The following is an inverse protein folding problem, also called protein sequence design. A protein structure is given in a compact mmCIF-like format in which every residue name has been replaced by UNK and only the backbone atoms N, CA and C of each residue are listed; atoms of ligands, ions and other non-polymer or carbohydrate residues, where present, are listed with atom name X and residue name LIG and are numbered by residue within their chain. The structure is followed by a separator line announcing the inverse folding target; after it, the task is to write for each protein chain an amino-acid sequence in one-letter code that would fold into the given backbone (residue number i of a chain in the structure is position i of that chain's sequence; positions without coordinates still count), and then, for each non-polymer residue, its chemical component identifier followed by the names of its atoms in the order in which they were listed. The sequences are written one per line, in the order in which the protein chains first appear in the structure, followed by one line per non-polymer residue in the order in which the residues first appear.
data_IF_632926875876
#
_entry.id   IF_632926875876
#
_cell.length_a   1.000
_cell.length_b   1.000
_cell.length_c   1.000
_cell.angle_alpha   90.00
_cell.angle_beta   90.00
_cell.angle_gamma   90.00
#
_symmetry.space_group_name_H-M   'P 1'
#
loop_
_entity.id
_entity.type
_entity.pdbx_description
1 polymer ?
#
# COMPACT_ATOMS: atom_id res chain seq x y z
N UNK A 1 30.00 -58.80 -36.75
CA UNK A 1 29.24 -57.76 -36.78
C UNK A 1 29.49 -57.08 -35.61
N UNK A 2 30.65 -56.33 -35.41
CA UNK A 2 31.36 -55.16 -34.53
C UNK A 2 30.84 -53.48 -35.07
N UNK A 3 29.65 -53.15 -33.58
CA UNK A 3 29.84 -51.65 -34.05
C UNK A 3 29.94 -50.54 -33.34
N UNK A 4 30.98 -50.11 -33.76
CA UNK A 4 31.62 -48.63 -33.12
C UNK A 4 30.80 -47.42 -33.12
N UNK A 5 30.49 -47.34 -31.23
CA UNK A 5 30.20 -45.87 -30.94
C UNK A 5 30.96 -45.15 -31.27
N UNK A 6 30.88 -43.77 -31.43
CA UNK A 6 31.70 -42.43 -31.02
C UNK A 6 31.08 -41.95 -29.98
N UNK A 7 32.44 -41.81 -28.61
CA UNK A 7 31.94 -41.14 -27.71
C UNK A 7 31.97 -39.16 -28.37
N UNK A 8 31.02 -38.44 -27.84
CA UNK A 8 30.89 -37.29 -27.74
C UNK A 8 31.56 -36.64 -26.83
N UNK A 9 33.11 -35.53 -27.46
CA UNK A 9 33.73 -34.56 -26.76
C UNK A 9 33.11 -33.71 -26.40
N UNK A 10 33.32 -33.29 -25.03
CA UNK A 10 32.96 -32.08 -24.51
C UNK A 10 33.98 -31.24 -25.00
N UNK A 11 33.53 -29.92 -25.53
CA UNK A 11 34.17 -29.03 -25.53
C UNK A 11 33.30 -27.34 -25.88
N UNK A 12 33.54 -26.33 -25.32
CA UNK A 12 33.07 -24.99 -25.28
C UNK A 12 32.19 -24.75 -24.20
N UNK A 13 32.10 -23.60 -23.34
CA UNK A 13 32.91 -22.46 -23.05
C UNK A 13 32.22 -21.82 -22.11
N UNK A 14 33.17 -21.72 -20.97
CA UNK A 14 32.91 -21.06 -19.81
C UNK A 14 32.70 -19.45 -20.44
N UNK A 15 32.01 -18.64 -20.93
CA UNK A 15 32.12 -16.93 -20.98
C UNK A 15 31.44 -16.53 -19.45
N UNK A 16 32.56 -16.23 -18.83
CA UNK A 16 32.47 -15.38 -17.53
C UNK A 16 31.60 -14.05 -17.63
N UNK A 17 30.87 -13.67 -18.08
CA UNK A 17 30.52 -12.48 -18.32
C UNK A 17 30.14 -11.82 -16.75
N UNK A 18 31.25 -11.18 -16.30
CA UNK A 18 31.55 -10.52 -14.85
C UNK A 18 30.62 -8.90 -15.39
N UNK A 19 28.91 -9.21 -14.98
CA UNK A 19 28.36 -8.15 -15.48
C UNK A 19 28.03 -7.02 -13.59
N UNK A 20 29.42 -6.16 -14.15
CA UNK A 20 29.62 -5.27 -13.21
C UNK A 20 28.52 -4.21 -13.50
N UNK A 21 27.04 -4.41 -12.99
CA UNK A 21 26.14 -3.62 -12.75
C UNK A 21 26.50 -1.81 -12.57
N UNK A 22 27.33 -1.37 -13.58
CA UNK A 22 27.50 0.50 -13.16
C UNK A 22 26.42 0.55 -12.12
N UNK A 23 26.20 1.30 -11.02
CA UNK A 23 24.86 1.72 -10.80
C UNK A 23 24.60 2.98 -11.54
N UNK A 24 23.80 2.83 -12.64
CA UNK A 24 23.11 4.00 -13.67
C UNK A 24 22.77 5.24 -12.60
N UNK A 25 23.67 6.31 -13.48
CA UNK A 25 23.88 7.51 -13.79
C UNK A 25 22.90 8.08 -12.23
N UNK A 26 23.52 8.77 -11.55
CA UNK A 26 23.54 9.74 -10.73
C UNK A 26 22.20 10.64 -11.19
N UNK A 27 21.23 10.42 -10.81
CA UNK A 27 20.09 12.07 -11.00
C UNK A 27 20.40 12.98 -10.42
N UNK A 28 21.87 14.30 -11.45
CA UNK A 28 21.95 15.09 -10.84
C UNK A 28 20.77 15.38 -9.64
N UNK A 29 20.96 15.61 -8.65
CA UNK A 29 20.39 16.43 -7.65
C UNK A 29 20.24 18.38 -8.20
N UNK A 30 19.30 18.26 -9.01
CA UNK A 30 18.82 19.78 -9.36
C UNK A 30 19.09 20.62 -8.13
N UNK A 31 20.36 20.90 -7.88
CA UNK A 31 20.87 22.14 -7.68
C UNK A 31 20.09 23.27 -8.01
N UNK A 32 19.01 24.16 -6.65
CA UNK A 32 18.47 25.32 -6.90
C UNK A 32 18.71 26.13 -7.89
N UNK A 33 18.87 26.31 -9.09
CA UNK A 33 19.12 27.24 -9.96
C UNK A 33 18.15 28.20 -10.19
N UNK A 34 18.03 28.69 -8.75
CA UNK A 34 16.73 30.05 -8.93
C UNK A 34 16.90 30.73 -10.19
N UNK A 35 16.05 30.40 -11.00
CA UNK A 35 15.12 31.32 -12.11
C UNK A 35 15.20 32.59 -12.19
N UNK A 36 16.27 33.67 -12.54
CA UNK A 36 16.22 35.00 -13.07
C UNK A 36 14.97 35.51 -13.49
N UNK A 37 13.82 36.16 -12.40
CA UNK A 37 12.46 36.33 -13.48
C UNK A 37 12.67 37.09 -14.60
N UNK A 38 12.62 36.40 -16.00
CA UNK A 38 12.54 37.47 -17.05
C UNK A 38 11.38 37.29 -17.52
N UNK A 39 10.97 38.62 -18.32
CA UNK A 39 10.07 39.05 -18.95
C UNK A 39 8.38 39.09 -18.62
N UNK A 40 8.05 40.21 -18.14
CA UNK A 40 7.09 41.06 -17.66
C UNK A 40 5.76 40.57 -19.06
N UNK A 41 4.64 39.55 -18.31
CA UNK A 41 3.22 39.95 -19.22
C UNK A 41 2.11 39.72 -18.87
N UNK A 42 1.19 41.10 -18.61
CA UNK A 42 -0.52 40.75 -17.77
C UNK A 42 -1.06 40.33 -16.83
N UNK A 43 -0.36 41.23 -15.53
CA UNK A 43 -1.60 41.72 -14.18
C UNK A 43 -2.65 40.86 -14.24
N UNK A 44 -2.84 39.97 -13.84
CA UNK A 44 -4.47 40.15 -12.98
C UNK A 44 -4.23 39.27 -11.42
N UNK A 45 -3.83 40.35 -10.55
CA UNK A 45 -2.84 40.30 -9.41
C UNK A 45 -4.80 39.71 -8.25
N UNK A 46 -5.36 38.90 -8.68
CA UNK A 46 -6.13 38.58 -7.36
C UNK A 46 -5.55 37.41 -6.14
N UNK A 47 -5.30 38.38 -5.24
CA UNK A 47 -4.54 38.41 -4.32
C UNK A 47 -4.24 37.31 -3.05
N UNK A 48 -4.06 36.18 -3.43
CA UNK A 48 -3.81 34.70 -2.34
C UNK A 48 -2.29 34.17 -2.52
N UNK A 49 -1.28 35.04 -2.42
CA UNK A 49 -0.27 34.35 -2.50
C UNK A 49 0.64 33.88 -1.24
N UNK A 50 -0.28 32.19 -0.95
CA UNK A 50 0.45 31.75 0.27
C UNK A 50 1.63 32.11 0.23
N UNK A 51 1.76 32.31 1.97
CA UNK A 51 3.12 32.72 2.67
C UNK A 51 4.08 31.65 2.06
N UNK A 52 4.88 31.89 0.89
CA UNK A 52 5.82 31.10 0.15
C UNK A 52 6.60 30.07 1.36
N UNK A 53 7.05 30.33 2.13
CA UNK A 53 7.33 29.59 3.35
C UNK A 53 6.67 29.31 4.57
N UNK A 54 6.85 28.50 5.54
CA UNK A 54 6.33 29.15 7.40
C UNK A 54 8.07 29.02 7.84
N UNK A 55 8.80 29.84 7.61
CA UNK A 55 10.15 30.22 8.23
C UNK A 55 10.02 29.79 9.94
N UNK A 56 8.68 30.20 10.37
CA UNK A 56 8.78 29.38 12.15
C UNK A 56 9.13 27.85 12.12
N UNK A 57 8.78 27.34 11.50
CA UNK A 57 9.45 25.50 11.30
C UNK A 57 11.08 25.62 11.72
N UNK A 58 12.06 26.72 10.93
CA UNK A 58 13.40 26.53 11.22
C UNK A 58 13.97 27.27 12.11
N UNK A 59 12.80 27.35 13.14
CA UNK A 59 13.22 28.19 14.72
C UNK A 59 13.01 27.29 15.90
N UNK A 60 12.28 26.40 15.30
CA UNK A 60 12.16 24.97 16.52
C UNK A 60 13.39 24.04 16.16
N UNK A 61 13.96 23.70 17.83
CA UNK A 61 15.02 22.63 17.36
C UNK A 61 14.35 20.97 16.87
N UNK A 62 15.48 20.82 16.30
CA UNK A 62 15.42 19.31 15.39
C UNK A 62 14.42 18.59 16.22
N UNK A 63 14.54 18.12 17.37
CA UNK A 63 13.58 17.49 18.03
C UNK A 63 12.21 17.56 18.04
N UNK A 64 11.77 18.96 18.28
CA UNK A 64 10.28 19.55 17.81
C UNK A 64 9.90 19.34 16.62
N UNK A 65 11.11 19.65 15.53
CA UNK A 65 10.50 19.43 13.90
C UNK A 65 9.97 18.01 13.83
N UNK A 66 10.96 17.13 13.83
CA UNK A 66 10.55 15.72 14.22
C UNK A 66 9.33 15.29 14.49
N UNK A 67 8.70 15.75 16.16
CA UNK A 67 7.33 15.38 16.37
C UNK A 67 6.19 16.39 15.74
N UNK A 68 6.64 17.36 15.74
CA UNK A 68 5.33 17.84 14.23
C UNK A 68 5.77 17.41 13.32
N UNK A 69 6.20 16.86 12.45
CA UNK A 69 6.16 15.91 11.20
C UNK A 69 5.69 14.43 11.62
N UNK A 70 6.04 13.67 13.37
CA UNK A 70 5.32 12.74 13.38
C UNK A 70 4.00 12.80 13.32
N UNK A 71 3.00 14.18 14.13
CA UNK A 71 1.95 14.04 13.65
C UNK A 71 1.21 14.27 12.94
N UNK A 72 2.07 15.52 11.59
CA UNK A 72 1.31 15.89 10.74
C UNK A 72 1.10 14.99 9.56
N UNK A 73 2.48 13.90 9.26
CA UNK A 73 2.68 12.85 8.20
C UNK A 73 2.70 11.55 9.08
N UNK A 74 1.75 10.52 9.40
CA UNK A 74 1.46 10.07 10.41
C UNK A 74 1.94 8.56 9.43
N UNK A 75 1.97 8.43 8.40
CA UNK A 75 3.05 8.09 6.97
C UNK A 75 4.40 7.73 8.14
N UNK A 76 5.16 8.52 8.71
CA UNK A 76 6.58 8.18 8.85
C UNK A 76 6.78 7.37 10.41
N UNK A 77 5.22 7.25 10.97
CA UNK A 77 5.22 6.33 12.24
C UNK A 77 4.81 4.52 11.86
N UNK A 78 4.16 4.69 10.81
CA UNK A 78 3.24 3.14 9.89
C UNK A 78 5.17 2.91 9.87
N UNK A 79 4.44 0.97 9.93
CA UNK A 79 5.23 0.20 9.66
C UNK A 79 5.44 0.06 7.48
N UNK A 80 4.29 -0.39 7.41
CA UNK A 80 4.08 -0.14 6.13
C UNK A 80 2.85 0.63 5.55
N UNK A 81 2.82 1.27 4.38
CA UNK A 81 1.24 2.19 4.23
C UNK A 81 0.67 1.20 2.76
N UNK A 82 -0.41 0.94 2.85
CA UNK A 82 -1.17 0.57 1.15
C UNK A 82 -1.35 2.12 0.25
N UNK A 83 -0.83 2.16 -0.93
CA UNK A 83 -0.97 3.16 -1.56
C UNK A 83 -1.91 2.67 -2.90
N UNK A 84 -3.04 3.22 -2.92
CA UNK A 84 -4.10 2.37 -3.72
C UNK A 84 -4.07 3.25 -5.42
N UNK A 85 -4.43 2.20 -6.32
CA UNK A 85 -4.37 3.02 -7.43
C UNK A 85 -5.61 2.66 -7.90
N UNK A 86 -6.73 2.81 -8.32
CA UNK A 86 -8.31 2.78 -8.34
C UNK A 86 -8.18 2.32 -10.19
N UNK A 87 -7.55 2.60 -10.56
CA UNK A 87 -7.21 3.03 -12.14
C UNK A 87 -5.95 2.52 -12.65
N UNK A 88 -5.94 1.74 -13.44
CA UNK A 88 -4.57 1.07 -14.34
C UNK A 88 -3.72 2.66 -14.66
N UNK A 89 -2.41 2.72 -14.77
CA UNK A 89 -1.84 3.99 -14.81
C UNK A 89 -1.70 3.63 -16.50
N UNK A 90 -1.57 2.68 -17.51
CA UNK A 90 -1.55 2.09 -18.56
C UNK A 90 -2.41 1.51 -19.54
N UNK A 91 -3.94 2.11 -19.11
CA UNK A 91 -4.93 2.23 -19.83
C UNK A 91 -4.74 3.59 -20.95
N UNK A 92 -3.78 2.51 -21.77
CA UNK A 92 -4.12 3.93 -23.40
C UNK A 92 -5.01 3.58 -24.04
N UNK A 93 -6.18 4.74 -23.68
CA UNK A 93 -7.53 4.56 -24.28
C UNK A 93 -7.07 5.42 -26.24
N UNK A 94 -6.83 4.08 -26.66
CA UNK A 94 -6.86 4.68 -28.09
C UNK A 94 -7.79 4.73 -28.77
N UNK A 95 -9.40 4.36 -27.88
CA UNK A 95 -10.40 4.08 -28.10
C UNK A 95 -10.71 5.47 -28.35
N UNK A 96 -11.09 6.50 -29.31
CA UNK A 96 -12.10 7.58 -29.43
C UNK A 96 -13.12 7.65 -29.06
N UNK A 97 -12.95 9.00 -28.45
CA UNK A 97 -14.23 9.57 -27.74
C UNK A 97 -14.56 9.40 -26.49
N UNK A 98 -14.34 8.39 -25.66
CA UNK A 98 -14.79 8.08 -24.16
C UNK A 98 -13.56 8.94 -23.25
N UNK A 99 -14.66 10.03 -22.65
CA UNK A 99 -14.44 11.30 -21.78
C UNK A 99 -14.60 10.03 -20.05
N UNK A 100 -14.10 9.16 -20.17
CA UNK A 100 -13.43 8.63 -18.81
C UNK A 100 -12.56 9.75 -18.37
N UNK A 101 -12.82 10.74 -17.42
CA UNK A 101 -12.45 11.43 -16.70
C UNK A 101 -11.27 10.51 -15.95
N UNK A 102 -9.95 11.40 -15.74
CA UNK A 102 -8.89 10.28 -15.35
C UNK A 102 -9.16 9.50 -13.82
N UNK A 103 -8.26 8.19 -13.41
CA UNK A 103 -7.71 7.95 -12.34
C UNK A 103 -7.86 9.31 -11.28
N UNK A 104 -8.80 8.74 -10.22
CA UNK A 104 -9.01 9.56 -9.08
C UNK A 104 -7.62 9.65 -8.38
N UNK A 105 -7.01 10.54 -9.34
CA UNK A 105 -5.63 11.65 -8.66
C UNK A 105 -5.99 12.18 -7.05
N UNK A 106 -7.40 12.02 -6.96
CA UNK A 106 -7.49 12.57 -5.40
C UNK A 106 -7.38 11.53 -4.44
N UNK A 107 -7.39 10.12 -5.31
CA UNK A 107 -6.85 9.26 -3.92
C UNK A 107 -5.65 9.15 -2.96
N UNK A 108 -4.33 8.62 -4.26
CA UNK A 108 -2.92 9.10 -4.22
C UNK A 108 -2.67 9.90 -3.89
N UNK A 109 -3.01 11.72 -4.38
CA UNK A 109 -2.40 12.43 -3.83
C UNK A 109 -3.03 13.07 -2.66
N UNK A 110 -4.19 12.63 -1.67
CA UNK A 110 -4.75 12.33 -0.63
C UNK A 110 -3.35 12.18 0.40
N UNK A 111 -3.23 10.85 -0.28
CA UNK A 111 -2.81 10.16 0.96
C UNK A 111 -1.51 10.40 0.77
N UNK A 112 -0.94 11.05 -0.11
CA UNK A 112 0.41 11.41 -0.38
C UNK A 112 0.68 13.09 0.27
N UNK A 113 -0.76 13.65 0.34
CA UNK A 113 -0.26 14.76 0.84
C UNK A 113 0.88 15.39 1.93
N UNK A 114 0.99 15.12 2.80
CA UNK A 114 1.55 15.48 4.01
C UNK A 114 2.82 14.98 3.80
N UNK A 115 3.23 13.72 2.96
CA UNK A 115 4.54 13.51 2.44
C UNK A 115 5.13 14.42 1.95
N UNK A 116 3.93 15.20 0.77
CA UNK A 116 4.64 15.71 0.09
C UNK A 116 4.73 17.28 0.24
N UNK A 117 3.83 17.61 1.10
CA UNK A 117 4.42 18.63 2.16
C UNK A 117 5.48 18.98 2.85
N UNK A 118 5.56 17.43 3.47
CA UNK A 118 7.56 17.17 3.93
C UNK A 118 8.71 17.49 2.77
N UNK A 119 8.34 16.99 2.14
CA UNK A 119 9.41 17.23 0.87
C UNK A 119 9.42 18.75 0.54
N UNK A 120 8.58 19.62 0.69
CA UNK A 120 8.13 20.68 -0.12
C UNK A 120 8.71 21.60 0.94
N UNK A 121 8.98 21.50 2.28
CA UNK A 121 8.79 22.42 3.37
C UNK A 121 10.07 22.89 3.45
N UNK A 122 11.11 21.93 3.62
CA UNK A 122 12.43 22.33 4.36
C UNK A 122 13.92 21.58 3.50
N UNK A 123 15.00 21.72 3.21
CA UNK A 123 15.91 20.39 3.08
C UNK A 123 15.83 19.12 4.33
N UNK A 124 16.18 19.87 5.35
CA UNK A 124 15.98 18.97 6.68
C UNK A 124 14.59 17.99 6.35
N UNK A 125 13.13 18.44 6.30
CA UNK A 125 12.36 17.63 6.43
C UNK A 125 12.71 16.80 5.07
N UNK A 126 12.68 17.44 4.04
CA UNK A 126 13.42 16.36 2.65
C UNK A 126 13.84 15.22 2.81
N UNK A 127 14.77 15.39 3.78
CA UNK A 127 16.36 14.80 4.30
C UNK A 127 15.70 13.26 4.93
N UNK A 128 15.06 13.94 5.99
CA UNK A 128 14.10 13.22 6.82
C UNK A 128 13.13 12.12 5.57
N UNK A 129 12.31 12.46 5.01
CA UNK A 129 11.36 12.03 3.96
C UNK A 129 11.97 10.74 3.22
N UNK A 130 12.82 11.47 2.46
CA UNK A 130 13.67 10.82 1.37
C UNK A 130 14.96 9.39 2.59
N UNK A 131 14.63 9.64 3.33
CA UNK A 131 15.53 8.46 4.58
C UNK A 131 14.72 7.20 4.72
N UNK A 132 13.09 7.84 4.43
CA UNK A 132 12.27 6.69 5.06
C UNK A 132 11.85 6.14 3.88
N UNK A 133 11.82 6.47 2.61
CA UNK A 133 10.99 6.50 1.29
C UNK A 133 11.73 6.68 0.22
N UNK A 134 12.84 6.22 -0.04
CA UNK A 134 14.10 6.41 -0.64
C UNK A 134 13.92 6.52 -2.07
N UNK A 135 12.77 4.97 -2.74
CA UNK A 135 12.41 4.77 -3.66
C UNK A 135 11.16 5.99 -4.13
N UNK A 136 11.52 6.11 -5.77
CA UNK A 136 10.35 6.88 -6.41
C UNK A 136 9.86 5.90 -7.64
N UNK A 137 8.11 5.97 -7.51
CA UNK A 137 7.20 5.24 -8.18
C UNK A 137 6.47 6.75 -9.07
N UNK A 138 7.20 6.43 -10.13
CA UNK A 138 6.68 7.09 -11.85
C UNK A 138 5.59 6.92 -12.02
N UNK A 139 4.87 8.18 -12.11
CA UNK A 139 3.20 8.05 -12.68
C UNK A 139 2.93 8.56 -13.75
N UNK A 140 2.48 8.21 -14.61
CA UNK A 140 1.96 9.46 -16.00
C UNK A 140 0.72 9.65 -15.52
N UNK A 141 0.45 11.11 -15.72
CA UNK A 141 -0.79 11.58 -15.58
C UNK A 141 -1.61 11.82 -16.64
N UNK A 142 -2.72 12.60 -16.97
CA UNK A 142 -2.36 13.80 -17.99
C UNK A 142 -1.92 15.02 -17.78
N UNK A 143 -1.98 14.98 -16.75
CA UNK A 143 -1.86 16.76 -16.01
C UNK A 143 -0.10 16.71 -15.95
N UNK A 144 0.86 15.15 -16.42
CA UNK A 144 2.55 14.87 -16.59
C UNK A 144 2.52 14.17 -15.61
N UNK A 145 3.92 13.76 -15.71
CA UNK A 145 4.81 13.17 -14.50
C UNK A 145 4.46 13.31 -13.02
N UNK A 146 3.80 12.58 -12.72
CA UNK A 146 4.02 12.60 -11.10
C UNK A 146 4.53 11.46 -10.42
N UNK A 147 5.45 11.88 -9.46
CA UNK A 147 6.67 10.94 -8.42
C UNK A 147 5.94 10.83 -7.25
N UNK A 148 5.76 9.05 -7.22
CA UNK A 148 5.24 8.72 -5.44
C UNK A 148 6.79 8.32 -4.90
N UNK A 149 6.87 8.77 -3.42
CA UNK A 149 8.02 8.20 -2.92
C UNK A 149 7.51 7.02 -1.89
N UNK A 150 7.97 5.81 -1.89
CA UNK A 150 7.76 4.85 -1.60
C UNK A 150 8.81 4.12 -1.07
N UNK A 151 8.47 2.98 -0.09
CA UNK A 151 9.56 1.54 0.42
C UNK A 151 9.02 0.37 -0.14
N UNK A 152 9.78 0.11 -1.25
CA UNK A 152 9.60 -0.93 -1.82
C UNK A 152 9.49 -2.49 -0.81
N UNK A 153 9.69 -2.53 0.05
CA UNK A 153 10.17 -3.39 1.00
C UNK A 153 9.01 -3.93 1.55
N UNK A 154 8.18 -2.59 2.08
CA UNK A 154 7.09 -2.45 3.06
C UNK A 154 6.02 -2.24 2.26
N UNK A 155 6.14 -1.06 1.87
CA UNK A 155 4.79 0.04 1.17
C UNK A 155 4.20 -1.33 -0.05
N UNK A 156 2.39 -1.32 0.21
CA UNK A 156 1.80 -1.94 -0.83
C UNK A 156 1.35 -1.89 -1.67
N UNK A 157 1.04 -1.85 -3.36
CA UNK A 157 0.82 -1.07 -3.88
C UNK A 157 -0.49 -1.78 -4.46
N UNK A 158 -1.76 -1.58 -3.91
CA UNK A 158 -3.20 -1.87 -4.31
C UNK A 158 -4.10 -1.60 -5.67
N UNK A 159 -3.86 -2.55 -6.11
CA UNK A 159 -4.58 -2.33 -7.56
C UNK A 159 -6.41 -2.63 -7.07
N UNK A 160 -7.11 -1.47 -7.49
CA UNK A 160 -8.53 -2.14 -7.51
C UNK A 160 -8.93 -3.25 -8.06
N UNK A 161 -8.78 -2.93 -9.78
CA UNK A 161 -8.90 -3.89 -10.52
C UNK A 161 -7.74 -4.25 -11.40
N UNK A 162 -7.60 -5.29 -11.93
CA UNK A 162 -6.04 -5.12 -13.01
C UNK A 162 -7.13 -6.80 -13.84
N UNK A 163 -6.96 -6.75 -15.27
CA UNK A 163 -7.90 -6.92 -16.26
C UNK A 163 -6.33 -7.91 -17.28
N UNK A 164 -6.53 -9.13 -17.02
CA UNK A 164 -5.76 -9.86 -17.78
C UNK A 164 -5.10 -9.68 -19.25
N UNK A 165 -4.54 -10.07 -19.65
CA UNK A 165 -4.19 -9.98 -21.04
C UNK A 165 -4.11 -8.58 -21.57
N UNK A 166 -4.64 -7.35 -21.38
CA UNK A 166 -3.80 -6.62 -21.98
C UNK A 166 -2.89 -6.30 -21.88
N UNK A 167 -2.00 -5.77 -23.07
CA UNK A 167 -0.61 -5.03 -22.95
C UNK A 167 -0.67 -3.56 -22.20
N UNK A 168 -0.53 -3.93 -21.16
CA UNK A 168 -0.01 -2.80 -20.05
C UNK A 168 1.25 -2.26 -20.26
N UNK A 169 1.73 -1.52 -20.96
CA UNK A 169 3.04 -0.66 -20.60
C UNK A 169 3.49 0.31 -19.06
N UNK A 170 3.99 -1.20 -18.88
CA UNK A 170 4.64 -0.64 -17.00
C UNK A 170 5.63 -0.72 -17.03
N UNK A 171 6.52 -0.74 -18.25
CA UNK A 171 7.83 -1.47 -18.07
C UNK A 171 9.16 -1.27 -16.95
N UNK A 172 8.56 0.34 -16.70
CA UNK A 172 9.29 0.94 -15.46
C UNK A 172 8.83 1.76 -14.28
N UNK A 173 7.65 1.17 -14.35
CA UNK A 173 6.60 1.04 -12.85
C UNK A 173 6.77 0.15 -12.52
N UNK A 174 6.73 -1.41 -13.08
CA UNK A 174 6.06 -2.84 -12.68
C UNK A 174 7.32 -3.27 -12.00
N UNK A 175 8.60 -2.59 -12.13
CA UNK A 175 9.98 -3.28 -12.17
C UNK A 175 10.44 -2.99 -10.61
N UNK A 176 9.30 -1.75 -10.08
CA UNK A 176 9.97 -1.20 -8.60
C UNK A 176 8.86 -1.69 -7.76
N UNK A 177 8.57 -2.06 -8.14
CA UNK A 177 7.31 -2.91 -7.10
C UNK A 177 7.45 -4.34 -6.56
N UNK A 178 7.67 -4.38 -5.06
CA UNK A 178 7.84 -5.80 -4.96
C UNK A 178 6.68 -6.59 -3.73
N UNK A 179 5.32 -5.50 -3.63
CA UNK A 179 4.47 -6.07 -2.89
C UNK A 179 3.16 -5.31 -3.08
N UNK A 180 2.49 -6.34 -3.95
CA UNK A 180 1.11 -5.97 -4.52
C UNK A 180 -0.39 -6.67 -4.12
N UNK A 181 -0.90 -5.38 -3.79
CA UNK A 181 -2.17 -6.17 -3.64
C UNK A 181 -3.08 -5.94 -4.67
N UNK A 182 -4.13 -6.81 -4.86
CA UNK A 182 -5.17 -6.80 -5.85
C UNK A 182 -6.47 -7.13 -5.33
N UNK A 183 -7.77 -6.37 -6.06
CA UNK A 183 -9.11 -6.31 -5.58
C UNK A 183 -9.92 -7.26 -6.69
N UNK A 184 -9.79 -6.85 -7.71
CA UNK A 184 -10.85 -7.23 -9.03
C UNK A 184 -9.78 -7.73 -9.84
N UNK A 185 -9.18 -9.38 -10.28
CA UNK A 185 -9.01 -9.86 -11.46
C UNK A 185 -10.17 -10.31 -12.43
N UNK A 186 -9.86 -9.59 -13.60
CA UNK A 186 -10.98 -9.88 -14.40
C UNK A 186 -10.12 -10.09 -15.94
N UNK A 187 -10.68 -10.96 -16.96
CA UNK A 187 -10.44 -11.64 -17.47
C UNK A 187 -11.34 -10.85 -19.05
N UNK A 188 -10.49 -11.15 -20.54
CA UNK A 188 -11.36 -10.67 -21.46
C UNK A 188 -12.87 -11.48 -21.95
N UNK A 189 -13.30 -12.47 -20.70
CA UNK A 189 -14.43 -12.47 -21.20
C UNK A 189 -15.35 -11.65 -20.20
N UNK A 190 -15.15 -10.92 -19.17
CA UNK A 190 -15.24 -10.40 -18.38
C UNK A 190 -15.92 -11.69 -17.14
N UNK A 191 -15.85 -12.45 -16.70
CA UNK A 191 -15.27 -13.46 -15.49
C UNK A 191 -14.66 -12.75 -14.46
N UNK A 192 -15.23 -12.55 -13.00
CA UNK A 192 -14.66 -11.49 -12.13
C UNK A 192 -13.84 -13.29 -11.47
N UNK A 193 -12.41 -12.93 -11.19
CA UNK A 193 -11.77 -13.67 -10.64
C UNK A 193 -11.77 -13.43 -9.25
N UNK A 194 -12.89 -13.65 -8.38
CA UNK A 194 -12.50 -13.71 -6.85
C UNK A 194 -12.26 -14.83 -5.78
N UNK A 195 -12.02 -15.72 -6.80
CA UNK A 195 -11.76 -17.30 -6.03
C UNK A 195 -11.11 -17.87 -5.96
N UNK A 196 -9.87 -18.08 -4.45
CA UNK A 196 -8.81 -18.46 -4.10
C UNK A 196 -8.13 -19.28 -5.29
N UNK A 197 -8.99 -20.37 -6.29
CA UNK A 197 -8.16 -21.47 -6.90
C UNK A 197 -8.02 -20.91 -8.07
N UNK A 198 -7.94 -19.51 -8.50
CA UNK A 198 -7.92 -18.41 -9.58
C UNK A 198 -6.90 -17.69 -9.78
N UNK A 199 -6.58 -17.35 -8.34
CA UNK A 199 -5.42 -16.16 -8.11
C UNK A 199 -4.17 -17.07 -8.78
N UNK A 200 -4.24 -18.17 -8.59
CA UNK A 200 -3.09 -18.89 -9.12
C UNK A 200 -2.84 -19.07 -10.09
N UNK A 201 -3.74 -18.97 -10.80
CA UNK A 201 -3.64 -19.65 -12.62
C UNK A 201 -3.20 -18.00 -13.06
N UNK A 202 -3.56 -17.00 -12.34
CA UNK A 202 -3.48 -15.37 -13.14
C UNK A 202 -2.12 -15.07 -12.77
N UNK A 203 -1.14 -15.63 -11.51
CA UNK A 203 0.06 -15.65 -10.75
C UNK A 203 1.38 -15.46 -11.90
N UNK A 204 0.93 -16.32 -13.02
CA UNK A 204 2.18 -16.00 -14.01
C UNK A 204 2.34 -14.87 -14.98
N UNK A 205 1.25 -14.36 -14.73
CA UNK A 205 0.68 -13.48 -15.83
C UNK A 205 1.11 -11.93 -14.98
N UNK A 206 0.49 -11.67 -13.91
CA UNK A 206 1.06 -11.01 -13.37
C UNK A 206 2.65 -10.79 -12.54
N UNK A 207 3.30 -11.80 -12.45
CA UNK A 207 4.59 -11.94 -12.83
C UNK A 207 5.19 -11.15 -14.00
N UNK A 208 4.46 -11.22 -15.06
CA UNK A 208 5.15 -10.77 -16.29
C UNK A 208 5.20 -9.01 -15.92
N UNK A 209 3.56 -8.80 -15.51
CA UNK A 209 3.73 -6.88 -15.17
C UNK A 209 4.83 -6.96 -13.91
N UNK A 210 5.44 -7.38 -12.97
CA UNK A 210 5.60 -7.47 -11.45
C UNK A 210 7.01 -7.81 -11.90
N UNK A 211 7.95 -8.15 -12.20
CA UNK A 211 9.18 -9.17 -12.23
C UNK A 211 9.58 -9.63 -11.17
N UNK A 212 9.50 -8.15 -10.34
CA UNK A 212 10.25 -7.96 -8.55
C UNK A 212 9.06 -8.30 -7.53
N UNK A 213 8.28 -9.10 -8.12
CA UNK A 213 6.73 -9.18 -6.84
C UNK A 213 7.33 -10.35 -5.88
N UNK A 214 7.84 -9.82 -4.85
CA UNK A 214 7.48 -11.31 -3.77
C UNK A 214 6.80 -11.33 -3.09
N UNK A 215 5.61 -10.62 -3.39
CA UNK A 215 4.58 -10.72 -2.00
C UNK A 215 2.80 -10.53 -2.66
N UNK A 216 2.17 -11.33 -3.58
CA UNK A 216 0.95 -10.32 -3.45
C UNK A 216 -0.23 -11.09 -2.67
N UNK A 217 -1.09 -10.04 -2.36
CA UNK A 217 -1.84 -9.73 -1.53
C UNK A 217 -3.31 -10.01 -2.46
N UNK A 218 -4.09 -10.98 -1.70
CA UNK A 218 -5.83 -11.01 -1.86
C UNK A 218 -6.50 -10.52 -1.11
N UNK A 219 -7.12 -8.96 -1.85
CA UNK A 219 -8.12 -8.58 -1.18
C UNK A 219 -9.25 -9.55 -1.12
N UNK A 220 -9.82 -9.20 0.09
CA UNK A 220 -11.39 -9.88 0.75
C UNK A 220 -11.71 -8.93 1.63
N UNK A 221 -12.96 -9.02 1.42
CA UNK A 221 -14.20 -8.45 2.58
C UNK A 221 -14.43 -8.58 4.00
N UNK A 222 -14.03 -8.06 5.07
CA UNK A 222 -14.17 -8.79 5.93
C UNK A 222 -15.45 -9.72 6.09
N UNK A 223 -15.33 -10.95 6.58
CA UNK A 223 -16.33 -11.32 6.87
C UNK A 223 -16.90 -10.36 8.16
N UNK A 224 -18.65 -10.86 8.17
CA UNK A 224 -19.22 -9.99 9.17
C UNK A 224 -18.95 -10.03 11.00
N UNK A 225 -18.32 -10.88 11.05
CA UNK A 225 -18.26 -11.96 12.65
C UNK A 225 -16.73 -11.86 12.86
N UNK A 226 -15.75 -11.69 12.43
CA UNK A 226 -14.29 -12.33 12.74
C UNK A 226 -12.94 -11.13 13.30
N UNK A 227 -12.47 -11.91 14.47
CA UNK A 227 -11.61 -11.14 15.15
C UNK A 227 -10.69 -10.87 14.05
N UNK A 228 -9.60 -9.57 14.54
CA UNK A 228 -8.80 -8.86 13.48
C UNK A 228 -7.45 -9.31 13.65
N UNK A 229 -6.48 -9.80 12.82
CA UNK A 229 -5.07 -9.30 12.73
C UNK A 229 -4.88 -7.81 12.06
N UNK A 230 -3.57 -7.33 13.60
CA UNK A 230 -3.14 -6.12 13.22
C UNK A 230 -2.07 -5.39 12.35
N UNK A 231 -2.55 -5.04 11.32
CA UNK A 231 -1.63 -3.83 10.95
C UNK A 231 -2.41 -2.79 9.74
N UNK A 232 -2.43 -1.73 10.49
CA UNK A 232 -3.49 -0.99 10.02
C UNK A 232 -3.07 0.34 8.96
N UNK A 233 -3.90 0.39 7.93
CA UNK A 233 -3.51 1.80 7.49
C UNK A 233 -4.93 2.65 6.88
N UNK A 234 -4.85 3.36 7.19
CA UNK A 234 -6.42 4.78 6.60
C UNK A 234 -6.47 4.87 5.20
N UNK A 235 -7.29 4.83 4.68
CA UNK A 235 -7.57 5.67 3.01
C UNK A 235 -9.33 5.90 2.75
N UNK A 236 -8.99 7.11 3.24
CA UNK A 236 -11.22 7.04 2.42
C UNK A 236 -12.14 6.50 3.76
N UNK A 237 -12.18 6.53 4.55
CA UNK A 237 -12.61 5.33 5.67
C UNK A 237 -12.99 4.00 5.36
N UNK A 238 -11.85 3.18 5.03
CA UNK A 238 -11.42 2.13 4.68
C UNK A 238 -10.19 1.77 5.39
N UNK A 239 -10.09 0.47 6.10
CA UNK A 239 -9.00 -0.45 7.05
C UNK A 239 -8.48 -1.49 6.06
N UNK A 240 -7.41 -1.59 6.04
CA UNK A 240 -6.88 -2.72 5.50
C UNK A 240 -5.95 -3.41 6.63
N UNK A 241 -6.02 -4.99 6.54
CA UNK A 241 -5.32 -5.62 7.18
C UNK A 241 -4.57 -6.89 6.90
N UNK A 242 -3.61 -7.34 6.60
CA UNK A 242 -2.62 -7.87 6.39
C UNK A 242 -1.78 -8.80 7.45
N UNK A 243 -1.10 -10.00 7.23
CA UNK A 243 -0.28 -10.48 8.59
C UNK A 243 1.16 -9.41 8.40
N UNK A 244 1.66 -9.40 9.33
CA UNK A 244 2.80 -8.54 9.60
C UNK A 244 4.02 -9.40 9.53
N UNK A 245 4.43 -9.87 8.30
CA UNK A 245 5.10 -11.37 7.63
C UNK A 245 7.20 -11.22 8.53
N UNK A 246 6.70 -9.26 8.34
CA UNK A 246 8.32 -9.08 9.18
C UNK A 246 8.70 -9.34 10.87
N UNK A 247 7.49 -9.12 11.56
CA UNK A 247 7.31 -9.58 12.77
C UNK A 247 6.84 -11.02 13.37
N UNK A 248 6.25 -11.82 12.66
CA UNK A 248 5.46 -12.77 12.76
C UNK A 248 4.76 -13.47 11.57
N UNK A 249 6.34 -13.99 10.74
CA UNK A 249 6.28 -14.93 9.96
C UNK A 249 5.75 -16.00 10.08
N UNK A 250 6.15 -17.02 11.27
CA UNK A 250 5.70 -18.24 11.35
C UNK A 250 4.22 -18.81 11.62
N UNK A 251 3.85 -16.82 12.95
CA UNK A 251 2.24 -17.19 12.95
C UNK A 251 1.47 -16.96 11.68
N UNK A 252 2.27 -16.13 10.94
CA UNK A 252 1.17 -15.60 9.58
C UNK A 252 1.15 -17.27 8.39
N UNK A 253 2.42 -17.78 8.64
CA UNK A 253 2.44 -19.21 8.15
C UNK A 253 1.03 -20.32 8.45
N UNK A 254 1.17 -20.22 10.13
CA UNK A 254 0.30 -21.23 10.79
C UNK A 254 -0.95 -21.29 10.52
N UNK A 255 -1.41 -19.83 11.07
CA UNK A 255 -2.78 -19.38 11.31
C UNK A 255 -3.51 -18.34 10.35
N UNK A 256 -2.69 -17.65 9.00
CA UNK A 256 -3.64 -17.12 8.11
C UNK A 256 -4.34 -18.38 7.04
N UNK A 257 -5.38 -18.14 6.58
CA UNK A 257 -5.89 -18.88 5.66
C UNK A 257 -5.52 -19.18 4.58
N UNK A 258 -4.16 -20.18 4.27
CA UNK A 258 -3.64 -20.28 2.98
C UNK A 258 -4.47 -20.32 1.59
N UNK A 259 -3.68 -19.48 0.81
CA UNK A 259 -4.51 -19.40 -0.60
C UNK A 259 -4.55 -20.57 -1.15
N UNK A 260 -3.00 -20.98 -1.07
CA UNK A 260 -2.61 -21.98 -1.80
C UNK A 260 -1.56 -22.80 -0.74
N UNK A 261 -0.87 -24.11 -0.97
CA UNK A 261 0.09 -25.07 -0.44
C UNK A 261 1.49 -24.14 -0.12
N UNK A 262 2.34 -24.62 0.15
CA UNK A 262 3.92 -23.90 0.42
C UNK A 262 4.08 -23.82 -0.90
N UNK A 263 4.16 -25.05 -1.20
CA UNK A 263 4.57 -26.12 -2.68
C UNK A 263 4.63 -25.14 -3.64
N UNK A 264 3.40 -24.55 -3.93
CA UNK A 264 2.44 -23.97 -4.82
C UNK A 264 3.51 -22.65 -4.69
N UNK A 265 3.19 -21.78 -3.58
CA UNK A 265 3.88 -20.71 -3.36
C UNK A 265 5.19 -20.51 -3.75
N UNK A 266 5.86 -21.70 -3.92
CA UNK A 266 7.80 -21.95 -3.93
C UNK A 266 7.87 -21.74 -5.75
N UNK A 267 6.70 -23.08 -5.88
CA UNK A 267 6.54 -22.72 -7.52
C UNK A 267 6.60 -22.05 -8.18
N UNK A 268 5.58 -20.61 -7.68
CA UNK A 268 4.92 -19.69 -7.86
C UNK A 268 6.40 -18.51 -7.81
N UNK A 269 7.21 -18.50 -6.94
CA UNK A 269 8.08 -17.65 -6.57
C UNK A 269 7.63 -16.48 -5.90
N UNK A 270 6.51 -16.24 -5.64
CA UNK A 270 5.92 -15.21 -4.58
C UNK A 270 4.41 -15.64 -3.31
N UNK A 271 5.25 -14.87 -3.06
CA UNK A 271 3.95 -15.28 -1.34
C UNK A 271 3.11 -14.79 -1.61
N UNK A 272 2.10 -15.63 -1.44
CA UNK A 272 0.25 -15.26 -1.52
C UNK A 272 -0.36 -14.82 -0.22
N UNK A 273 -0.63 -14.14 -0.18
CA UNK A 273 -1.51 -13.46 1.12
C UNK A 273 -2.45 -13.23 1.01
N UNK A 274 -3.76 -13.30 1.99
CA UNK A 274 -4.87 -12.57 2.08
C UNK A 274 -4.86 -10.86 2.59
N UNK A 275 -5.55 -9.86 2.52
CA UNK A 275 -5.51 -8.93 2.99
C UNK A 275 -6.85 -8.68 2.88
N UNK A 276 -7.22 -8.43 3.99
CA UNK A 276 -8.87 -7.99 4.64
C UNK A 276 -9.43 -6.93 4.63
N UNK A 277 -9.85 -6.19 3.62
CA UNK A 277 -10.57 -4.89 3.75
C UNK A 277 -11.98 -5.00 4.49
N UNK A 278 -11.85 -4.24 5.46
CA UNK A 278 -12.82 -3.42 6.12
C UNK A 278 -13.77 -2.37 5.95
N UNK A 279 -14.77 -1.63 5.37
CA UNK A 279 -15.22 -0.51 5.10
C UNK A 279 -15.50 -0.43 6.62
N UNK A 280 -14.84 0.68 6.49
CA UNK A 280 -15.00 1.32 8.11
C UNK A 280 -16.55 1.58 8.00
N UNK A 281 -16.48 0.87 9.53
CA UNK A 281 -17.84 1.62 10.15
C UNK A 281 -18.17 3.20 9.74
N UNK A 282 -19.25 3.20 9.05
CA UNK A 282 -19.25 4.92 8.88
C UNK A 282 -19.60 4.77 10.77
N UNK A 283 -19.04 6.35 11.22
CA UNK A 283 -19.31 6.44 12.41
C UNK A 283 -21.23 6.53 12.80
N UNK A 284 -20.96 5.61 13.40
CA UNK A 284 -22.74 5.54 14.08
C UNK A 284 -23.19 7.21 14.27
N UNK A 285 -23.76 7.65 13.30
CA UNK A 285 -23.62 8.88 13.63
C UNK A 285 -24.52 8.46 15.05
N UNK A 286 -24.70 8.95 16.17
CA UNK A 286 -25.20 8.84 17.07
C UNK A 286 -26.00 10.07 17.34
N UNK A 287 -27.52 9.49 16.81
CA UNK A 287 -28.48 10.64 16.87
C UNK A 287 -28.21 11.73 17.55
N UNK A 288 -27.86 13.09 17.33
CA UNK A 288 -27.55 13.62 18.13
C UNK A 288 -28.71 13.97 18.96
N UNK A 289 -28.32 13.67 19.84
CA UNK A 289 -30.01 13.47 20.67
C UNK A 289 -30.84 14.92 21.34
N UNK A 290 -30.73 15.78 20.18
CA UNK A 290 -31.23 16.90 20.64
C UNK A 290 -31.55 17.79 19.79
N UNK A 291 -32.46 17.64 18.68
CA UNK A 291 -33.16 18.78 17.86
C UNK A 291 -34.57 18.63 18.44
N UNK A 292 -34.96 19.62 19.73
CA UNK A 292 -36.04 19.93 19.72
C UNK A 292 -37.06 19.93 19.06
N UNK A 293 -38.25 19.45 19.11
CA UNK A 293 -39.79 19.84 18.76
C UNK A 293 -39.62 21.14 18.43
N UNK A 294 -39.42 21.49 17.09
CA UNK A 294 -40.44 22.74 16.39
C UNK A 294 -41.12 22.61 15.16
N UNK A 295 -42.29 22.33 15.44
CA UNK A 295 -43.58 22.17 14.39
C UNK A 295 -43.31 23.46 13.12
N UNK A 296 -43.48 22.75 12.21
CA UNK A 296 -43.60 24.14 10.77
C UNK A 296 -44.00 22.72 9.46
N UNK A 297 -45.06 21.96 9.52
CA UNK A 297 -46.18 22.42 8.31
C UNK A 297 -45.48 22.10 6.82
N UNK A 298 -45.29 21.29 6.52
CA UNK A 298 -46.07 21.04 5.27
C UNK A 298 -45.24 21.15 3.95
N UNK A 299 -44.48 20.17 3.10
CA UNK A 299 -45.42 19.85 1.81
C UNK A 299 -44.75 18.53 0.85
N UNK A 300 -45.98 17.51 0.95
CA UNK A 300 -45.82 16.41 -0.16
C UNK A 300 -44.90 16.28 -1.11
N UNK A 301 -44.29 15.30 -1.20
CA UNK A 301 -44.00 14.23 -1.84
C UNK A 301 -44.60 12.53 -2.30
N UNK A 302 -45.20 11.77 -2.68
CA UNK A 302 -45.47 10.88 -2.88
C UNK A 302 -44.36 9.70 -2.35
N UNK A 303 -45.00 8.56 -1.37
CA UNK A 303 -44.72 7.50 -1.41
C UNK A 303 -45.21 6.74 -1.72
N UNK A 304 -44.92 5.57 -2.36
CA UNK A 304 -45.59 4.00 -2.88
C UNK A 304 -45.63 3.20 -2.41
N UNK A 305 -46.90 3.42 -1.27
CA UNK A 305 -47.34 1.95 0.27
C UNK A 305 -47.54 0.57 -1.21
N UNK A 306 -47.08 -0.26 -1.14
CA UNK A 306 -47.17 -1.75 -1.05
C UNK A 306 -46.23 -2.66 -0.76
N UNK A 307 -46.50 -3.03 0.41
CA UNK A 307 -46.58 -4.52 0.68
C UNK A 307 -47.18 -4.58 2.33
N UNK A 308 -48.17 -5.60 2.26
CA UNK A 308 -48.56 -6.44 3.01
C UNK A 308 -47.82 -6.84 3.91
N UNK A 309 -48.90 -6.46 5.60
CA UNK A 309 -48.08 -7.14 6.74
C UNK A 309 -48.46 -8.75 6.74
N UNK A 310 -47.36 -9.34 7.38
CA UNK A 310 -47.82 -10.70 7.83
C UNK A 310 -47.17 -10.75 9.09
N UNK A 311 -48.25 -10.55 10.21
CA UNK A 311 -47.95 -11.24 11.84
C UNK A 311 -47.12 -12.24 12.09
N UNK A 312 -45.95 -12.35 12.32
CA UNK A 312 -45.87 -13.91 13.05
C UNK A 312 -45.07 -13.13 14.63
N UNK A 313 -45.97 -13.25 15.76
CA UNK A 313 -45.48 -13.54 17.03
C UNK A 313 -44.70 -14.93 16.93
N UNK A 314 -43.53 -14.86 17.54
CA UNK A 314 -43.06 -15.76 18.91
C UNK A 314 -42.42 -15.12 20.17
N UNK A 315 -42.83 -15.66 20.89
CA UNK A 315 -42.40 -15.63 22.54
C UNK A 315 -41.50 -16.76 21.97
N UNK A 316 -40.14 -16.42 23.03
CA UNK A 316 -39.14 -17.38 23.64
C UNK A 316 -38.68 -16.65 24.61
N UNK A 317 -39.52 -16.92 25.61
CA UNK A 317 -38.56 -16.51 27.15
C UNK A 317 -37.67 -17.86 27.21
N UNK A 318 -36.07 -17.66 27.33
CA UNK A 318 -35.56 -18.17 28.19
C UNK A 318 -34.86 -17.54 28.86
N UNK A 319 -35.01 -17.62 30.15
CA UNK A 319 -33.72 -17.52 31.81
C UNK A 319 -33.73 -18.41 31.59
N UNK A 320 -31.92 -18.02 31.58
CA UNK A 320 -30.64 -18.88 31.73
C UNK A 320 -29.35 -18.19 32.28
N UNK A 321 -29.69 -17.87 34.02
CA UNK A 321 -28.79 -18.40 34.73
C UNK A 321 -27.27 -18.00 35.10
N UNK A 322 -26.83 -17.26 35.38
CA UNK A 322 -25.71 -17.34 36.36
C UNK A 322 -24.68 -18.05 36.30
N UNK A 323 -23.66 -17.51 35.74
CA UNK A 323 -21.70 -17.62 36.12
C UNK A 323 -20.73 -16.53 35.99
N UNK A 324 -20.80 -15.89 37.22
CA UNK A 324 -19.83 -15.00 37.96
C UNK A 324 -18.35 -16.16 37.50
N UNK A 325 -18.05 -15.72 37.17
CA UNK A 325 -16.31 -16.60 37.31
C UNK A 325 -14.74 -15.48 36.90
N UNK A 326 -14.72 -14.86 38.45
CA UNK A 326 -13.40 -14.12 38.87
C UNK A 326 -12.22 -14.85 38.68
N UNK A 327 -11.51 -14.90 37.86
CA UNK A 327 -10.24 -15.47 37.59
C UNK A 327 -9.14 -15.03 37.19
N UNK A 328 -8.14 -14.43 38.03
CA UNK A 328 -6.23 -14.12 38.17
C UNK A 328 -6.08 -12.95 36.78
N UNK A 329 -5.43 -11.96 37.68
CA UNK A 329 -4.42 -11.16 37.23
C UNK A 329 -3.23 -11.51 37.56
N UNK A 330 -2.54 -12.49 36.52
CA UNK A 330 -0.98 -12.30 36.17
C UNK A 330 -0.54 -11.29 36.06
N UNK A 331 0.24 -10.29 36.87
CA UNK A 331 1.39 -9.47 36.47
C UNK A 331 2.81 -9.87 36.22
N UNK A 332 2.87 -9.82 34.64
CA UNK A 332 3.85 -10.36 34.20
C UNK A 332 4.78 -9.53 34.20
N UNK A 333 5.71 -9.38 35.26
CA UNK A 333 6.82 -8.96 35.16
C UNK A 333 7.95 -9.00 33.96
N UNK A 334 8.08 -7.63 33.33
CA UNK A 334 9.10 -7.78 32.32
C UNK A 334 10.36 -7.33 32.57
N UNK A 335 11.25 -8.41 33.37
CA UNK A 335 12.46 -7.98 33.75
C UNK A 335 13.41 -7.50 32.43
N UNK A 336 13.65 -6.17 32.01
CA UNK A 336 14.46 -6.09 30.69
C UNK A 336 15.98 -6.48 31.12
N UNK A 337 16.71 -7.40 31.37
CA UNK A 337 17.95 -7.64 31.55
C UNK A 337 18.71 -7.15 30.26
N UNK A 338 18.88 -5.45 30.57
CA UNK A 338 20.77 -4.81 29.91
C UNK A 338 21.69 -5.90 29.73
N UNK A 339 21.85 -6.36 28.42
CA UNK A 339 22.94 -7.34 28.38
C UNK A 339 24.01 -6.22 27.76
N UNK A 340 24.60 -5.46 28.20
CA UNK A 340 25.75 -4.98 27.18
C UNK A 340 27.09 -5.67 27.45
N UNK A 341 27.05 -6.46 26.00
CA UNK A 341 27.93 -7.13 25.67
C UNK A 341 29.40 -6.30 24.72
N UNK A 342 29.84 -5.65 25.81
CA UNK A 342 31.21 -4.86 25.00
C UNK A 342 32.62 -6.14 24.56
N UNK A 343 32.10 -6.26 23.19
CA UNK A 343 33.47 -7.06 22.75
C UNK A 343 33.71 -6.41 21.91
N UNK A 344 34.71 -4.93 22.15
CA UNK A 344 35.92 -4.81 21.03
C UNK A 344 37.27 -5.94 21.08
N UNK A 345 37.28 -6.09 19.87
CA UNK A 345 38.62 -6.78 19.33
C UNK A 345 38.90 -6.47 18.40
N UNK A 346 40.35 -5.66 17.85
CA UNK A 346 40.83 -5.11 16.73
C UNK A 346 41.50 -6.35 16.19
N UNK A 347 41.71 -7.01 15.11
CA UNK A 347 43.15 -7.38 14.60
C UNK A 347 42.33 -7.04 12.75
N UNK A 348 43.60 -6.35 12.32
CA UNK A 348 43.94 -6.44 10.64
C UNK A 348 45.64 -6.19 10.64
N UNK A 349 45.03 -7.94 10.51
CA UNK A 349 46.50 -8.13 9.68
C UNK A 349 46.99 -7.50 8.96
N UNK A 350 48.31 -6.54 8.48
CA UNK A 350 48.58 -6.45 7.20
C UNK A 350 49.80 -7.19 6.74
N UNK A 351 49.73 -8.34 6.11
CA UNK A 351 50.68 -8.74 5.52
C UNK A 351 50.82 -8.69 4.22
N UNK A 352 51.99 -8.32 3.44
CA UNK A 352 52.57 -8.16 2.13
C UNK A 352 51.95 -9.28 1.35
N UNK A 353 51.76 -8.77 0.31
CA UNK A 353 52.41 -9.71 -0.84
C UNK A 353 52.19 -9.02 -2.63
#
# INVERSE_FOLDING_TARGET
MCSDEPMPTDDMSNTSDDAKSKPGNRLCLIDDLAEKPCGESSRFQDGDTAPDTFPQFMRFPPELRLQVWHFYCPDLGVKARILPFFEFPSRKVVYYNNNYSLPDEGALARQTKNLRAMLSTHRESRSIAVRKYPYELLIETASGAGIVRFRKEKDVIYLSEVVMGEDYSILDFGSEIENLAVGVVNDYNGERYFRREMLLQVVPEIRSLFPNLKRLFSRRSAPTSTKIWRSETHYKTTLFYWPDLDAHADFARSSVPKLCSVEEMEEAGVELWPMVEFESWKPLLIPDGSQSEDDSSSTSIYSYDDSTADDIDSDDDSNADGTDSDDDSSAENTNWSDSDDDSDADSIDSEDY
#
